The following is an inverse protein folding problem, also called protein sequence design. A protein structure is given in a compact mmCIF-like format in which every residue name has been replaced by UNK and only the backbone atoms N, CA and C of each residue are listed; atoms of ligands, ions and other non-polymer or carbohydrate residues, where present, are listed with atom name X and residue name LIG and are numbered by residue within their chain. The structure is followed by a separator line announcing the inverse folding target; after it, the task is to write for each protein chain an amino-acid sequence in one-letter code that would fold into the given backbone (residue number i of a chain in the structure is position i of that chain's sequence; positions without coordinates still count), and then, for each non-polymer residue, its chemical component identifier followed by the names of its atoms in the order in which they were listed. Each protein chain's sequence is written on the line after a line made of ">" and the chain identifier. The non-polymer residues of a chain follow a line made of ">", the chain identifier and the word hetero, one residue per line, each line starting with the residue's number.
data_IF_588045020169
#
_entry.id   IF_588045020169
#
_cell.length_a   1.000
_cell.length_b   1.000
_cell.length_c   1.000
_cell.angle_alpha   90.00
_cell.angle_beta   90.00
_cell.angle_gamma   90.00
#
_symmetry.space_group_name_H-M   'P 1'
#
loop_
_entity.id
_entity.type
_entity.pdbx_description
1 polymer ?
#
# COMPACT_ATOMS: atom_id res chain seq x y z
N UNK A 1 -16.27 -20.01 -12.32
CA UNK A 1 -15.54 -21.02 -11.31
C UNK A 1 -13.90 -20.55 -11.55
N UNK A 2 -13.50 -20.27 -9.79
CA UNK A 2 -12.52 -20.08 -9.50
C UNK A 2 -12.28 -21.65 -9.29
N UNK A 3 -10.79 -22.09 -9.81
CA UNK A 3 -10.72 -23.41 -9.41
C UNK A 3 -9.49 -22.58 -8.27
N UNK A 4 -9.44 -23.59 -7.48
CA UNK A 4 -8.27 -23.46 -6.00
C UNK A 4 -6.95 -23.41 -6.74
N UNK A 5 -5.67 -23.02 -6.29
CA UNK A 5 -4.54 -22.89 -6.73
C UNK A 5 -4.05 -24.58 -7.06
N UNK A 6 -4.44 -25.56 -6.71
CA UNK A 6 -4.25 -27.40 -6.89
C UNK A 6 -4.99 -27.90 -7.83
N UNK A 7 -6.18 -26.96 -8.53
CA UNK A 7 -6.72 -27.33 -9.32
C UNK A 7 -6.05 -28.22 -11.01
N UNK A 8 -5.32 -28.73 -11.43
CA UNK A 8 -5.02 -28.97 -12.61
C UNK A 8 -5.39 -28.64 -13.84
N UNK A 9 -7.17 -27.87 -14.13
CA UNK A 9 -7.09 -27.41 -14.94
C UNK A 9 -6.92 -25.75 -14.83
N UNK A 10 -6.39 -25.08 -13.86
CA UNK A 10 -6.01 -23.63 -13.64
C UNK A 10 -4.97 -23.19 -14.62
N UNK A 11 -5.35 -22.61 -15.46
CA UNK A 11 -4.47 -21.85 -16.05
C UNK A 11 -3.35 -20.97 -15.57
N UNK A 12 -1.72 -21.48 -15.60
CA UNK A 12 -0.69 -21.15 -14.26
C UNK A 12 -0.67 -18.80 -15.18
N UNK A 13 -0.91 -19.25 -16.31
CA UNK A 13 -0.67 -17.67 -16.76
C UNK A 13 -1.54 -16.99 -16.65
N UNK A 14 -3.17 -17.33 -15.59
CA UNK A 14 -4.65 -16.75 -15.12
C UNK A 14 -4.74 -16.66 -13.95
N UNK A 15 -4.46 -15.28 -13.22
CA UNK A 15 -4.79 -15.49 -11.58
C UNK A 15 -5.46 -14.35 -11.06
N UNK A 16 -6.50 -14.95 -10.02
CA UNK A 16 -7.19 -13.92 -9.73
C UNK A 16 -6.69 -12.83 -8.42
N UNK A 17 -7.50 -12.00 -7.84
CA UNK A 17 -6.90 -11.10 -7.25
C UNK A 17 -6.13 -11.45 -6.13
N UNK A 18 -5.78 -12.59 -5.30
CA UNK A 18 -5.02 -13.34 -4.44
C UNK A 18 -4.14 -14.09 -5.02
N UNK A 19 -4.00 -14.12 -6.10
CA UNK A 19 -2.93 -14.40 -7.18
C UNK A 19 -2.37 -15.94 -7.65
N UNK A 20 -3.64 -16.89 -6.66
CA UNK A 20 -4.01 -18.14 -7.31
C UNK A 20 -4.05 -18.19 -8.52
N UNK A 21 -3.51 -19.30 -9.47
CA UNK A 21 -4.22 -19.74 -10.56
C UNK A 21 -5.38 -19.88 -11.17
N UNK A 22 -6.31 -19.41 -11.74
CA UNK A 22 -7.60 -19.41 -11.95
C UNK A 22 -7.66 -20.32 -13.25
N UNK A 23 -8.51 -20.40 -13.90
CA UNK A 23 -9.74 -21.20 -14.81
C UNK A 23 -10.63 -20.13 -15.77
N UNK A 24 -9.95 -19.70 -16.89
CA UNK A 24 -11.31 -18.71 -17.85
C UNK A 24 -12.56 -19.53 -17.97
N UNK A 25 -13.40 -20.05 -17.70
CA UNK A 25 -15.07 -20.21 -17.88
C UNK A 25 -15.65 -19.60 -18.46
N UNK A 26 -16.44 -20.17 -19.42
CA UNK A 26 -17.28 -18.99 -20.44
C UNK A 26 -18.50 -19.21 -19.28
N UNK A 27 -18.95 -18.27 -19.04
CA UNK A 27 -19.69 -18.44 -18.18
C UNK A 27 -21.33 -18.24 -18.94
N UNK A 28 -22.54 -19.02 -18.89
CA UNK A 28 -23.58 -19.60 -19.26
C UNK A 28 -24.42 -18.45 -19.40
N UNK A 29 -23.97 -17.35 -18.39
CA UNK A 29 -25.14 -15.95 -18.36
C UNK A 29 -23.90 -15.13 -19.00
N UNK A 30 -25.14 -14.42 -19.98
CA UNK A 30 -24.60 -13.40 -20.99
C UNK A 30 -25.34 -12.19 -20.59
N UNK A 31 -25.48 -11.98 -18.81
CA UNK A 31 -26.31 -10.94 -18.75
C UNK A 31 -24.92 -9.90 -17.63
N UNK A 32 -25.01 -8.77 -18.27
CA UNK A 32 -24.12 -7.87 -17.18
C UNK A 32 -24.51 -7.72 -15.76
N UNK A 33 -25.33 -8.32 -15.43
CA UNK A 33 -25.87 -8.18 -14.11
C UNK A 33 -25.03 -9.46 -13.12
N UNK A 34 -24.87 -9.86 -13.60
CA UNK A 34 -24.15 -11.32 -13.14
C UNK A 34 -23.61 -11.18 -11.48
N UNK A 35 -23.36 -10.31 -11.56
CA UNK A 35 -22.85 -9.67 -10.06
C UNK A 35 -24.09 -9.78 -9.07
N UNK A 36 -25.10 -9.10 -9.54
CA UNK A 36 -26.35 -9.34 -8.53
C UNK A 36 -27.05 -10.53 -8.28
N UNK A 37 -27.17 -10.91 -9.56
CA UNK A 37 -27.42 -13.10 -9.52
C UNK A 37 -26.16 -13.67 -8.56
N UNK A 38 -24.92 -13.48 -8.90
CA UNK A 38 -24.03 -14.41 -7.99
C UNK A 38 -24.27 -13.63 -6.38
N UNK A 39 -24.71 -12.27 -6.28
CA UNK A 39 -24.91 -11.87 -4.75
C UNK A 39 -25.85 -12.67 -4.64
N UNK A 40 -27.75 -12.44 -4.97
CA UNK A 40 -28.97 -12.98 -4.65
C UNK A 40 -28.71 -14.55 -4.33
N UNK A 41 -27.37 -15.10 -4.98
CA UNK A 41 -27.58 -16.69 -5.03
C UNK A 41 -26.55 -17.04 -3.35
N UNK A 42 -25.79 -16.26 -2.91
CA UNK A 42 -24.97 -16.54 -1.73
C UNK A 42 -25.32 -16.47 -0.54
N UNK A 43 -25.20 -17.55 0.24
CA UNK A 43 -25.45 -17.58 1.37
C UNK A 43 -25.76 -16.10 2.73
N UNK A 44 -27.24 -15.90 3.38
CA UNK A 44 -26.87 -14.49 4.17
C UNK A 44 -25.95 -14.44 5.10
N UNK A 45 -24.94 -15.30 5.50
CA UNK A 45 -23.86 -15.29 5.86
C UNK A 45 -22.73 -14.84 5.41
N UNK A 46 -22.66 -15.11 4.34
CA UNK A 46 -21.77 -14.63 3.13
C UNK A 46 -21.57 -13.27 2.89
N UNK A 47 -23.04 -13.37 2.72
CA UNK A 47 -23.86 -11.88 2.24
C UNK A 47 -22.95 -10.48 3.20
N UNK A 48 -23.47 -10.87 4.96
CA UNK A 48 -22.96 -10.60 5.84
C UNK A 48 -21.51 -10.42 5.57
N UNK A 49 -20.81 -11.20 5.71
CA UNK A 49 -19.18 -10.97 5.45
C UNK A 49 -18.40 -10.36 4.43
N UNK A 50 -19.45 -10.22 3.09
CA UNK A 50 -19.11 -9.73 2.01
C UNK A 50 -19.60 -8.20 2.40
N UNK A 51 -20.46 -7.75 2.76
CA UNK A 51 -21.16 -6.69 2.90
C UNK A 51 -21.19 -5.59 4.33
N UNK A 52 -21.00 -6.85 5.17
CA UNK A 52 -21.12 -5.92 6.64
C UNK A 52 -20.08 -4.99 6.72
N UNK A 53 -20.50 -3.79 7.39
CA UNK A 53 -19.33 -2.73 7.57
C UNK A 53 -17.62 -3.15 7.59
N UNK A 54 -17.34 -3.82 7.10
CA UNK A 54 -15.79 -3.29 7.38
C UNK A 54 -14.71 -2.43 6.78
N UNK A 55 -14.62 -1.73 7.94
CA UNK A 55 -13.78 -0.82 7.42
C UNK A 55 -12.41 -1.71 7.09
N UNK A 56 -11.91 -1.18 5.89
CA UNK A 56 -10.57 -1.48 5.10
C UNK A 56 -9.44 -1.22 6.17
N UNK A 57 -8.54 -2.36 6.28
CA UNK A 57 -7.17 -2.32 7.12
C UNK A 57 -6.55 -1.40 6.14
N UNK A 58 -6.55 -0.07 6.77
CA UNK A 58 -5.62 1.33 5.93
C UNK A 58 -4.23 1.10 6.58
N UNK A 59 -3.12 1.51 5.79
CA UNK A 59 -1.24 1.38 6.05
C UNK A 59 -1.69 3.18 5.48
N UNK A 60 -0.99 3.65 6.55
CA UNK A 60 0.01 5.37 6.18
C UNK A 60 1.10 4.96 5.73
N UNK A 61 1.14 5.53 4.44
CA UNK A 61 2.83 5.16 4.02
C UNK A 61 3.45 6.80 3.78
N UNK A 62 4.49 6.43 4.47
CA UNK A 62 5.34 8.64 4.17
C UNK A 62 6.66 7.89 3.98
N UNK A 63 7.65 8.84 2.76
CA UNK A 63 8.82 8.98 2.97
C UNK A 63 9.48 9.61 3.12
N UNK A 64 11.30 9.25 3.13
CA UNK A 64 12.23 10.99 3.22
C UNK A 64 13.08 10.27 2.08
N UNK A 65 13.34 11.16 1.56
CA UNK A 65 14.56 11.30 0.36
C UNK A 65 15.84 12.02 0.73
N UNK A 66 16.57 11.95 0.11
CA UNK A 66 17.64 12.51 0.45
C UNK A 66 17.50 14.03 -0.66
N UNK A 67 17.84 15.32 0.37
CA UNK A 67 17.36 15.94 -0.44
C UNK A 67 19.25 16.89 -0.56
N UNK A 68 19.50 17.54 -1.80
CA UNK A 68 20.56 17.80 -2.09
C UNK A 68 20.84 19.31 -2.23
N UNK A 69 20.47 20.05 -3.22
CA UNK A 69 20.19 21.37 -3.37
C UNK A 69 19.22 22.01 -3.78
N UNK A 70 17.95 20.75 -4.34
CA UNK A 70 16.53 21.36 -4.34
C UNK A 70 15.71 20.28 -3.89
N UNK A 71 14.61 20.66 -3.68
CA UNK A 71 13.34 19.45 -3.86
C UNK A 71 13.34 18.68 -4.71
N UNK A 72 13.48 17.32 -4.73
CA UNK A 72 12.96 16.34 -5.59
C UNK A 72 11.85 16.18 -6.31
N UNK A 73 11.64 16.17 -7.90
CA UNK A 73 10.59 16.10 -8.54
C UNK A 73 10.09 14.60 -8.41
N UNK A 74 9.28 13.95 -7.84
CA UNK A 74 8.80 12.66 -7.77
C UNK A 74 8.33 12.36 -9.23
N UNK A 75 8.33 12.96 -10.35
CA UNK A 75 8.40 12.26 -11.69
C UNK A 75 9.87 11.74 -11.74
N UNK A 76 11.18 12.33 -11.73
CA UNK A 76 11.98 12.46 -12.03
C UNK A 76 12.91 11.54 -11.07
N UNK A 77 12.08 11.23 -9.55
CA UNK A 77 13.56 10.78 -8.63
C UNK A 77 14.67 10.27 -8.75
N UNK A 78 15.09 11.73 -8.34
CA UNK A 78 16.81 11.75 -8.58
C UNK A 78 17.28 11.38 -7.74
N UNK A 79 16.88 11.29 -6.41
CA UNK A 79 17.46 11.28 -4.86
C UNK A 79 17.36 9.99 -4.41
N UNK A 80 18.04 9.53 -3.41
CA UNK A 80 17.82 8.24 -3.28
C UNK A 80 16.57 8.04 -1.95
N UNK A 81 15.65 7.03 -2.15
CA UNK A 81 15.06 7.18 -0.61
C UNK A 81 15.58 6.25 0.32
N UNK A 82 15.75 7.13 1.07
CA UNK A 82 16.62 6.71 2.38
C UNK A 82 15.61 6.00 3.43
N UNK A 83 14.25 6.24 3.92
CA UNK A 83 13.47 5.79 4.63
C UNK A 83 12.05 5.81 4.11
N UNK A 84 11.04 4.42 4.83
CA UNK A 84 10.23 4.08 4.59
C UNK A 84 9.46 4.30 5.97
N UNK A 85 8.24 5.08 5.99
CA UNK A 85 7.45 4.78 7.45
C UNK A 85 6.23 4.25 7.05
N UNK A 86 5.54 3.36 7.49
CA UNK A 86 4.09 2.80 7.69
C UNK A 86 4.20 2.49 9.45
N UNK A 87 3.00 3.19 9.02
CA UNK A 87 2.38 2.68 10.23
C UNK A 87 0.46 1.90 10.16
N UNK A 88 0.49 0.83 10.99
CA UNK A 88 -0.32 0.07 10.10
C UNK A 88 -2.02 -0.09 11.11
N UNK A 89 -2.76 -0.60 10.94
CA UNK A 89 -4.43 -0.55 11.34
C UNK A 89 -3.55 -1.41 12.96
N UNK A 90 -3.01 -2.59 13.23
CA UNK A 90 -2.00 -2.70 14.64
C UNK A 90 -1.32 -1.96 15.31
N UNK A 91 -1.22 -0.69 14.97
CA UNK A 91 -0.39 0.15 15.79
C UNK A 91 0.54 0.08 15.95
N UNK A 92 1.01 0.04 14.90
CA UNK A 92 3.24 -0.61 14.22
C UNK A 92 3.18 0.94 13.49
N UNK A 93 4.46 1.34 13.97
CA UNK A 93 5.41 2.22 13.41
C UNK A 93 6.51 1.34 12.86
N UNK A 94 6.39 0.85 11.84
CA UNK A 94 7.59 0.16 10.98
C UNK A 94 8.44 1.47 9.91
N UNK A 95 9.62 1.32 10.74
CA UNK A 95 10.76 2.09 9.76
C UNK A 95 11.46 1.41 9.54
N UNK A 96 11.24 1.44 7.54
CA UNK A 96 12.23 0.73 7.09
C UNK A 96 13.72 1.98 6.59
N UNK A 97 14.67 1.54 7.03
CA UNK A 97 15.94 2.60 6.18
C UNK A 97 17.04 1.88 5.80
N UNK A 98 18.36 2.77 5.22
CA UNK A 98 19.38 2.51 4.70
C UNK A 98 20.29 3.03 5.69
N UNK A 99 19.86 3.74 6.82
CA UNK A 99 20.88 4.26 7.80
C UNK A 99 20.02 3.78 9.20
N UNK A 100 21.49 2.68 9.83
CA UNK A 100 21.12 2.10 10.77
C UNK A 100 21.35 3.00 12.12
N UNK A 101 20.05 2.30 12.93
CA UNK A 101 19.62 3.44 14.27
C UNK A 101 20.02 2.43 15.60
N UNK A 102 21.15 2.92 16.12
CA UNK A 102 21.82 2.14 17.38
C UNK A 102 20.61 1.89 18.57
N UNK A 103 20.53 1.10 18.92
CA UNK A 103 19.73 0.69 20.08
C UNK A 103 19.23 1.94 21.09
N UNK A 104 19.88 2.76 21.44
CA UNK A 104 19.38 3.83 22.90
C UNK A 104 18.79 4.49 21.74
N UNK A 105 18.65 5.19 20.60
CA UNK A 105 18.01 6.10 19.90
C UNK A 105 16.62 5.50 19.37
N UNK A 106 16.64 3.54 18.84
CA UNK A 106 15.65 3.26 18.89
C UNK A 106 14.61 3.73 20.19
N UNK A 107 15.12 2.78 21.18
CA UNK A 107 14.59 3.03 22.59
C UNK A 107 13.73 4.55 22.62
N UNK A 108 14.60 5.85 22.04
CA UNK A 108 14.16 7.36 22.58
C UNK A 108 12.76 7.43 21.66
N UNK A 109 13.14 6.80 20.65
CA UNK A 109 11.92 7.03 19.68
C UNK A 109 10.52 6.72 20.04
N UNK A 110 10.74 4.82 20.79
CA UNK A 110 9.55 4.08 21.41
C UNK A 110 8.95 5.32 22.20
N UNK A 111 9.66 5.79 23.40
CA UNK A 111 9.54 6.74 24.36
C UNK A 111 9.02 7.81 24.06
N UNK A 112 9.33 8.45 23.08
CA UNK A 112 8.32 9.57 21.94
C UNK A 112 7.17 9.21 21.67
N UNK A 113 6.88 8.06 21.20
CA UNK A 113 5.62 7.69 20.61
C UNK A 113 5.05 7.26 21.67
N UNK A 114 5.15 6.92 22.22
CA UNK A 114 4.17 6.70 23.70
C UNK A 114 3.76 7.55 24.74
N UNK A 115 4.51 8.74 24.51
CA UNK A 115 4.15 10.42 24.96
C UNK A 115 3.35 10.97 24.37
N UNK A 116 3.09 10.80 22.66
CA UNK A 116 2.28 11.18 21.89
C UNK A 116 1.53 10.49 21.96
N UNK A 117 1.24 9.24 22.06
CA UNK A 117 0.09 8.26 22.13
C UNK A 117 -1.13 8.46 23.14
N UNK A 118 -0.01 8.54 24.55
CA UNK A 118 -0.43 8.78 25.69
C UNK A 118 -1.91 9.86 25.82
N UNK A 119 -2.13 10.32 25.28
CA UNK A 119 -3.54 11.40 25.01
C UNK A 119 -4.90 11.00 24.98
N UNK A 120 -4.28 10.04 24.13
CA UNK A 120 -5.47 9.48 23.44
C UNK A 120 -5.93 8.18 23.68
N UNK A 121 -5.01 7.43 24.94
CA UNK A 121 -4.78 5.98 25.53
C UNK A 121 -4.58 4.88 24.50
N UNK A 122 -3.43 5.04 23.46
CA UNK A 122 -3.41 3.98 22.00
C UNK A 122 -1.91 3.72 22.53
N UNK A 123 -1.62 2.71 22.17
CA UNK A 123 -0.04 2.14 22.74
C UNK A 123 0.20 1.70 20.92
N UNK A 124 1.09 2.30 20.42
CA UNK A 124 1.84 1.92 19.26
C UNK A 124 3.29 1.28 19.55
N UNK A 125 3.41 0.03 18.81
CA UNK A 125 4.90 -0.61 18.69
C UNK A 125 6.01 0.35 17.18
N UNK A 126 7.55 0.46 17.96
CA UNK A 126 8.33 0.82 17.17
C UNK A 126 9.23 -0.33 16.57
N UNK A 127 9.21 -0.92 15.27
CA UNK A 127 9.87 -1.41 14.60
C UNK A 127 10.70 -0.76 13.79
N UNK A 128 12.07 -1.03 13.67
CA UNK A 128 13.01 -0.69 12.59
C UNK A 128 13.63 -1.66 12.11
N UNK A 129 14.00 -1.45 10.92
CA UNK A 129 14.61 -2.57 10.00
C UNK A 129 15.94 -1.45 9.11
N UNK A 130 16.87 -1.95 9.30
CA UNK A 130 17.98 -1.48 8.11
C UNK A 130 18.09 -2.55 7.05
N UNK A 131 18.47 -1.51 5.89
CA UNK A 131 18.91 -2.48 4.73
C UNK A 131 20.45 -2.04 4.51
N UNK A 132 20.87 -2.68 3.75
CA UNK A 132 22.18 -2.49 3.67
C UNK A 132 22.58 -1.61 2.33
N UNK A 133 21.22 -1.73 1.71
CA UNK A 133 21.26 -0.91 0.15
C UNK A 133 19.76 -0.15 -0.38
N UNK A 134 19.80 0.56 -1.23
CA UNK A 134 18.02 1.51 -1.79
C UNK A 134 17.10 0.24 -2.36
N UNK A 135 18.14 -0.64 -3.22
CA UNK A 135 17.62 -1.90 -3.35
C UNK A 135 16.63 -2.32 -3.05
N UNK A 136 17.26 -2.81 -1.77
CA UNK A 136 16.78 -3.94 -0.91
C UNK A 136 15.26 -3.79 -0.11
N UNK A 137 16.01 -2.08 0.74
CA UNK A 137 14.67 -1.74 0.75
C UNK A 137 13.39 -1.38 0.10
N UNK A 138 13.55 -0.74 -1.05
CA UNK A 138 12.12 -0.76 -2.04
C UNK A 138 11.62 -1.90 -2.56
N UNK A 139 12.39 -2.90 -2.59
CA UNK A 139 12.15 -4.37 -3.17
C UNK A 139 11.84 -4.83 -2.05
N UNK A 140 12.15 -5.06 -0.60
CA UNK A 140 11.06 -5.17 0.34
C UNK A 140 9.93 -4.98 0.43
N UNK A 141 10.17 -3.52 0.68
CA UNK A 141 8.54 -2.57 0.34
C UNK A 141 7.75 -2.81 -0.43
N UNK A 142 8.26 -2.76 -1.68
CA UNK A 142 6.90 -3.46 -2.46
C UNK A 142 6.38 -4.79 -2.86
N UNK A 143 7.52 -5.70 -2.47
CA UNK A 143 6.99 -7.57 -2.25
C UNK A 143 6.53 -7.51 -1.36
N UNK A 144 6.95 -7.64 -0.28
CA UNK A 144 6.67 -8.05 1.21
C UNK A 144 5.38 -7.14 1.67
N UNK A 145 5.42 -6.06 1.75
CA UNK A 145 4.40 -4.89 2.24
C UNK A 145 3.49 -4.47 1.30
N UNK A 146 3.60 -4.14 0.36
CA UNK A 146 2.01 -3.35 -0.83
C UNK A 146 1.89 -4.51 -0.92
N UNK A 147 2.15 -5.57 -1.48
CA UNK A 147 2.01 -6.55 -1.63
C UNK A 147 0.31 -7.19 -0.73
N UNK A 148 0.51 -7.02 0.46
CA UNK A 148 -0.53 -7.61 1.33
C UNK A 148 -1.32 -5.88 1.78
N UNK A 149 -1.12 -5.06 1.25
CA UNK A 149 -2.03 -3.79 1.59
C UNK A 149 -3.22 -3.79 1.11
N UNK A 150 -4.41 -4.12 1.36
CA UNK A 150 -5.71 -3.70 1.03
C UNK A 150 -6.28 -2.16 0.63
N UNK A 151 -5.21 -1.14 1.45
CA UNK A 151 -5.50 -0.35 1.52
C UNK A 151 -4.22 0.75 1.96
N UNK A 152 -3.72 1.75 1.26
CA UNK A 152 -3.15 2.64 1.49
C UNK A 152 -3.19 4.41 1.51
N UNK A 153 -2.38 4.84 2.25
CA UNK A 153 -2.69 6.49 2.21
C UNK A 153 -1.58 7.10 2.67
N UNK A 154 -1.61 8.52 2.43
CA UNK A 154 -0.50 9.37 3.06
C UNK A 154 -1.21 10.83 3.00
N UNK A 155 0.03 11.59 3.96
CA UNK A 155 -0.59 13.37 3.26
C UNK A 155 0.26 13.62 1.78
N UNK A 156 -0.48 14.06 0.85
CA UNK A 156 -0.19 14.24 -0.37
C UNK A 156 0.56 12.91 -1.59
N UNK A 157 0.33 12.07 -0.49
CA UNK A 157 0.44 10.17 -0.87
C UNK A 157 0.53 10.16 -2.58
N UNK A 158 -0.34 10.40 -3.05
CA UNK A 158 -0.57 10.09 -4.80
C UNK A 158 0.31 10.97 -5.71
N UNK A 159 0.78 11.94 -5.27
CA UNK A 159 0.94 13.51 -5.88
C UNK A 159 2.41 12.58 -5.80
N UNK A 160 2.66 13.12 -4.43
CA UNK A 160 4.44 12.94 -4.29
C UNK A 160 4.78 11.18 -3.56
N UNK A 161 4.46 10.85 -2.59
CA UNK A 161 5.13 9.49 -2.29
C UNK A 161 5.23 8.51 -2.82
N UNK A 162 4.02 7.86 -3.65
CA UNK A 162 3.86 6.84 -4.74
C UNK A 162 4.39 7.08 -6.23
N UNK A 163 4.44 8.82 -6.45
CA UNK A 163 5.12 8.74 -7.96
C UNK A 163 6.45 8.67 -7.69
N UNK A 164 7.07 9.07 -6.52
CA UNK A 164 8.40 9.05 -5.90
C UNK A 164 9.15 7.53 -6.26
N UNK A 165 8.06 6.57 -5.26
CA UNK A 165 8.31 5.21 -4.74
C UNK A 165 8.31 4.41 -6.36
N UNK A 166 7.05 4.89 -7.18
CA UNK A 166 7.23 4.10 -8.53
C UNK A 166 8.13 4.70 -9.45
N UNK A 167 9.00 5.81 -9.73
CA UNK A 167 9.67 6.23 -10.21
C UNK A 167 11.06 5.46 -10.07
N UNK A 168 11.36 5.95 -8.86
CA UNK A 168 12.84 5.45 -7.58
C UNK A 168 12.78 3.59 -8.58
N UNK A 169 11.74 3.24 -8.14
CA UNK A 169 11.65 1.24 -8.18
C UNK A 169 12.11 1.35 -9.66
N UNK A 170 11.54 1.81 -10.93
CA UNK A 170 12.01 2.00 -12.36
C UNK A 170 13.96 2.11 -12.43
N UNK A 171 13.94 3.04 -11.55
CA UNK A 171 15.47 3.27 -11.81
C UNK A 171 16.45 2.33 -11.55
N UNK A 172 15.76 1.98 -9.82
CA UNK A 172 16.65 0.65 -9.62
C UNK A 172 16.34 -0.33 -10.56
N UNK A 173 15.65 -0.31 -11.48
CA UNK A 173 15.40 -2.17 -12.13
C UNK A 173 14.28 -2.90 -11.67
N UNK A 174 13.48 -2.80 -10.48
CA UNK A 174 12.68 -3.42 -10.21
C UNK A 174 11.50 -2.25 -10.51
N UNK A 175 10.53 -3.93 -11.60
CA UNK A 175 9.60 -3.82 -11.93
C UNK A 175 8.30 -3.68 -10.74
N UNK A 176 7.76 -2.78 -11.05
CA UNK A 176 6.64 -2.23 -10.20
C UNK A 176 5.58 -3.25 -9.73
N UNK A 177 5.25 -3.65 -10.57
CA UNK A 177 4.09 -5.06 -11.00
C UNK A 177 4.40 -6.13 -9.64
N UNK A 178 5.74 -6.20 -9.13
CA UNK A 178 6.06 -7.37 -8.27
C UNK A 178 5.31 -6.55 -6.67
N UNK A 179 4.83 -5.46 -6.56
CA UNK A 179 3.78 -5.37 -5.53
C UNK A 179 2.24 -5.81 -5.51
N UNK A 180 1.82 -6.27 -6.62
CA UNK A 180 0.94 -6.82 -6.88
C UNK A 180 0.44 -8.43 -6.96
N UNK A 181 -0.07 -9.39 -5.68
CA UNK A 181 -0.27 -10.75 -6.05
C UNK A 181 -0.47 -11.11 -7.73
N UNK A 182 -1.09 -10.42 -8.39
CA UNK A 182 -1.69 -11.31 -10.07
C UNK A 182 -0.50 -10.55 -10.66
N UNK A 183 1.07 -9.52 -10.00
CA UNK A 183 1.87 -9.26 -11.02
C UNK A 183 1.20 -8.27 -12.12
N UNK A 184 -0.07 -7.39 -11.79
CA UNK A 184 -0.06 -6.29 -12.77
C UNK A 184 -0.36 -5.07 -11.63
N UNK A 185 -0.24 -3.89 -12.48
CA UNK A 185 -0.92 -2.51 -12.17
C UNK A 185 -1.62 -1.94 -13.35
N UNK A 186 -2.55 -1.28 -12.48
CA UNK A 186 -3.00 -0.43 -13.57
C UNK A 186 -2.79 1.28 -13.09
N UNK A 187 -3.80 1.90 -14.10
CA UNK A 187 -3.48 3.46 -14.42
C UNK A 187 -2.33 4.24 -15.07
N UNK A 188 -1.97 5.33 -14.60
CA UNK A 188 -0.74 6.00 -15.17
C UNK A 188 0.19 6.73 -14.19
N UNK A 189 -0.44 6.19 -12.36
CA UNK A 189 -0.07 6.09 -11.68
C UNK A 189 0.47 4.75 -10.72
N UNK A 190 0.47 3.78 -11.80
CA UNK A 190 0.50 1.97 -11.80
C UNK A 190 0.52 1.42 -9.89
N UNK A 191 -0.62 1.60 -9.91
CA UNK A 191 -1.19 0.92 -8.58
C UNK A 191 -1.14 -0.12 -8.65
N UNK A 192 -0.91 -0.70 -7.99
CA UNK A 192 -1.19 -2.35 -7.74
C UNK A 192 -2.40 -2.70 -7.69
N UNK A 193 -2.97 -3.68 -8.63
CA UNK A 193 -4.45 -3.95 -8.73
C UNK A 193 -5.17 -4.20 -8.03
N UNK A 194 -4.77 -4.91 -6.68
CA UNK A 194 -5.65 -5.21 -5.17
C UNK A 194 -5.43 -4.22 -4.22
N UNK A 195 -5.35 -2.81 -4.01
CA UNK A 195 -4.74 -2.14 -3.10
C UNK A 195 -5.58 -0.75 -3.76
N UNK A 196 -6.44 -0.57 -3.14
CA UNK A 196 -7.47 0.96 -2.71
C UNK A 196 -6.35 1.99 -2.41
N UNK A 197 -5.99 2.88 -2.62
CA UNK A 197 -4.95 4.21 -2.69
C UNK A 197 -6.03 5.48 -2.40
N UNK A 198 -5.76 5.94 -1.33
CA UNK A 198 -6.66 7.38 -1.29
C UNK A 198 -5.50 8.34 -0.56
N UNK A 199 -5.58 9.75 -1.12
CA UNK A 199 -4.64 10.43 -0.64
C UNK A 199 -5.70 11.33 0.46
N UNK A 200 -4.64 10.67 1.42
CA UNK A 200 -5.42 11.98 2.86
C UNK A 200 -5.47 13.19 2.43
N UNK A 201 -4.58 14.03 1.94
CA UNK A 201 -4.63 15.49 1.75
C UNK A 201 -6.47 15.74 1.04
N UNK A 202 -6.95 15.09 -0.20
CA UNK A 202 -7.79 15.47 -0.54
C UNK A 202 -9.33 15.18 0.20
N UNK A 203 -9.28 14.59 0.83
CA UNK A 203 -10.03 13.93 2.05
C UNK A 203 -10.28 14.94 3.00
N UNK A 204 -8.99 15.54 3.25
CA UNK A 204 -9.07 17.01 4.06
C UNK A 204 -9.57 17.69 3.24
N UNK A 205 -9.36 18.21 2.29
CA UNK A 205 -9.43 19.20 1.41
C UNK A 205 -11.25 19.14 1.60
N UNK A 206 -11.85 17.74 0.99
CA UNK A 206 -13.15 17.86 0.50
C UNK A 206 -13.83 17.86 2.14
N UNK A 207 -13.44 18.01 3.06
CA UNK A 207 -13.87 17.99 4.70
C UNK A 207 -13.89 19.48 5.13
N UNK A 208 -12.56 20.01 4.69
CA UNK A 208 -12.13 21.57 5.28
C UNK A 208 -12.23 22.36 3.95
N UNK A 209 -12.93 22.89 3.42
CA UNK A 209 -13.21 23.52 2.44
C UNK A 209 -12.47 25.06 2.58
N UNK A 210 -11.78 25.10 4.08
CA UNK A 210 -10.98 26.60 3.86
C UNK A 210 -9.71 26.38 3.63
N UNK A 211 -9.40 25.14 3.34
CA UNK A 211 -7.76 25.08 3.41
C UNK A 211 -7.36 25.02 1.74
N UNK A 212 -6.77 25.96 1.59
CA UNK A 212 -6.14 25.89 0.32
C UNK A 212 -4.75 25.41 0.32
N UNK A 213 -5.33 23.93 -1.12
CA UNK A 213 -4.09 23.50 -1.24
C UNK A 213 -2.79 23.52 -1.45
N UNK A 214 -2.63 24.56 -1.95
CA UNK A 214 -1.82 25.56 -2.24
C UNK A 214 -0.66 25.98 -1.47
N UNK A 215 -1.10 26.30 -0.51
CA UNK A 215 -0.10 26.77 0.50
C UNK A 215 0.41 26.21 1.98
N UNK A 216 0.15 24.87 1.76
CA UNK A 216 0.60 23.80 2.92
C UNK A 216 1.73 23.07 2.63
N UNK A 217 2.12 23.88 1.48
CA UNK A 217 3.93 23.03 1.04
C UNK A 217 5.14 23.71 1.22
#
# INVERSE_FOLDING_TARGET
>A
EVCDGGDPKADPKIKNWDGRSVKKVRSRFLNKYRIIEYMDQISPSDRELIFGYHFPKTYFVDIEVEVTDSFPEPSKAPNPVTTICIVTPEKQCIVLATKNLDRKTQSKIQDQIDDHFKSINEDFSFIFKCFDNEYDMMYTFMETFVKKFPMMTGWNYVQFDWQYIINRCKKLGIDPSISSPIGRTFGKHEYPCHVGVMDYLDIYAKWDRTVDIKEDF
#
